data_IF_943253490252
#
_entry.id   IF_943253490252
#
_cell.length_a   1.000
_cell.length_b   1.000
_cell.length_c   1.000
_cell.angle_alpha   90.00
_cell.angle_beta   90.00
_cell.angle_gamma   90.00
#
_symmetry.space_group_name_H-M   'P 1'
#
loop_
_entity.id
_entity.type
_entity.pdbx_description
1 polymer ?
#
# COMPACT_ATOMS: atom_id res chain seq x y z
N UNK A 1 14.09 -21.86 13.03
CA UNK A 1 14.77 -20.22 13.17
C UNK A 1 14.05 -19.38 12.64
N UNK A 2 14.09 -19.95 10.85
CA UNK A 2 13.43 -19.41 10.14
C UNK A 2 11.61 -18.77 10.53
N UNK A 3 11.08 -19.80 10.87
CA UNK A 3 9.75 -19.33 10.97
C UNK A 3 9.17 -18.51 12.06
N UNK A 4 10.00 -18.73 13.12
CA UNK A 4 10.22 -17.81 13.99
C UNK A 4 10.18 -15.96 13.74
N UNK A 5 11.33 -16.16 12.52
CA UNK A 5 11.60 -14.98 11.79
C UNK A 5 10.51 -14.42 11.22
N UNK A 6 9.36 -15.20 10.40
CA UNK A 6 8.31 -15.07 9.69
C UNK A 6 7.31 -14.38 10.51
N UNK A 7 7.22 -15.14 12.05
CA UNK A 7 6.23 -14.52 12.56
C UNK A 7 6.42 -13.24 13.21
N UNK A 8 7.78 -12.98 13.70
CA UNK A 8 8.19 -11.81 14.02
C UNK A 8 8.04 -10.30 13.07
N UNK A 9 8.40 -10.78 11.77
CA UNK A 9 8.07 -9.97 11.12
C UNK A 9 6.96 -9.62 10.39
N UNK A 10 5.53 -10.70 10.53
CA UNK A 10 4.48 -10.49 10.54
C UNK A 10 3.67 -9.10 11.46
N UNK A 11 4.68 -9.75 12.76
CA UNK A 11 4.14 -8.85 14.38
C UNK A 11 4.59 -7.55 13.51
N UNK A 12 5.63 -7.57 13.24
CA UNK A 12 6.32 -5.47 13.09
C UNK A 12 5.40 -5.39 12.16
N UNK A 13 5.16 -5.69 11.36
CA UNK A 13 4.67 -5.22 9.74
C UNK A 13 2.99 -5.31 10.36
N UNK A 14 2.45 -5.34 10.96
CA UNK A 14 1.13 -5.58 11.87
C UNK A 14 0.74 -3.95 12.20
N UNK A 15 1.68 -4.07 13.49
CA UNK A 15 2.22 -2.49 14.08
C UNK A 15 2.87 -1.97 13.06
N UNK A 16 3.23 -1.51 12.43
CA UNK A 16 3.55 -0.82 11.13
C UNK A 16 2.34 -0.36 10.34
N UNK A 17 1.43 -0.97 10.07
CA UNK A 17 0.52 -0.90 9.65
C UNK A 17 -0.47 0.06 10.58
N UNK A 18 -0.40 -0.31 11.87
CA UNK A 18 -1.40 0.41 13.17
C UNK A 18 -1.03 1.84 13.00
N UNK A 19 0.52 1.93 13.22
CA UNK A 19 1.10 3.32 13.05
C UNK A 19 0.62 4.26 11.60
N UNK A 20 0.56 3.30 10.74
CA UNK A 20 0.39 4.19 9.27
C UNK A 20 -1.11 4.39 9.57
N UNK A 21 -2.44 4.04 9.82
CA UNK A 21 -3.49 4.01 10.18
C UNK A 21 -3.96 5.04 10.75
N UNK A 22 -2.45 5.47 11.99
CA UNK A 22 -3.37 6.48 12.57
C UNK A 22 -2.66 7.75 11.74
N UNK A 23 -1.10 7.76 11.51
CA UNK A 23 -0.98 8.98 10.51
C UNK A 23 -1.89 8.98 9.07
N UNK A 24 -2.72 8.65 9.07
CA UNK A 24 -3.97 8.70 7.99
C UNK A 24 -4.70 9.07 8.72
N UNK A 25 -5.92 8.94 9.92
CA UNK A 25 -6.23 9.71 11.10
C UNK A 25 -6.23 11.32 11.36
N UNK A 26 -4.58 11.07 11.72
CA UNK A 26 -4.12 12.55 12.19
C UNK A 26 -2.94 13.15 11.67
N UNK A 27 -2.99 13.05 10.34
CA UNK A 27 -1.98 13.30 9.49
C UNK A 27 -2.78 14.90 9.37
N UNK A 28 -1.46 15.93 9.34
CA UNK A 28 -1.62 17.47 9.18
C UNK A 28 -1.91 17.98 7.71
N UNK A 29 -1.37 16.87 7.13
CA UNK A 29 -1.25 17.33 5.66
C UNK A 29 -2.14 16.29 4.96
N UNK A 30 -3.04 17.09 3.62
CA UNK A 30 -3.40 15.73 2.55
C UNK A 30 -2.39 15.07 1.99
N UNK A 31 -0.93 15.47 1.95
CA UNK A 31 -0.12 14.72 1.58
C UNK A 31 0.55 13.62 2.36
N UNK A 32 0.75 14.02 3.59
CA UNK A 32 0.84 13.04 4.81
C UNK A 32 -0.09 12.19 4.81
N UNK A 33 -1.39 12.49 4.15
CA UNK A 33 -2.32 10.95 4.72
C UNK A 33 -1.97 10.11 3.16
N UNK A 34 -1.91 10.91 2.09
CA UNK A 34 -1.72 9.86 0.68
C UNK A 34 -0.56 9.18 1.15
N UNK A 35 0.83 9.89 0.97
CA UNK A 35 1.63 8.79 1.68
C UNK A 35 1.73 7.75 2.62
N UNK A 36 0.54 8.17 3.92
CA UNK A 36 0.27 7.14 5.08
C UNK A 36 -0.31 5.95 4.51
N UNK A 37 -1.30 6.18 3.52
CA UNK A 37 -1.85 5.32 2.78
C UNK A 37 -0.89 4.11 1.66
N UNK A 38 -0.32 5.14 0.88
CA UNK A 38 0.64 4.18 -0.10
C UNK A 38 1.71 3.24 0.73
N UNK A 39 2.22 4.14 1.76
CA UNK A 39 3.18 2.87 2.69
C UNK A 39 2.06 1.74 3.14
N UNK A 40 0.84 1.89 3.64
CA UNK A 40 -0.18 0.87 3.72
C UNK A 40 -0.28 -0.09 3.01
N UNK A 41 -0.48 0.30 1.40
CA UNK A 41 -0.60 -0.98 0.09
C UNK A 41 0.78 -1.67 0.22
N UNK A 42 2.20 -0.96 0.57
CA UNK A 42 3.69 -1.31 0.78
C UNK A 42 3.61 -2.59 1.64
N UNK A 43 3.29 -2.43 2.93
CA UNK A 43 3.05 -3.24 4.21
C UNK A 43 2.08 -4.23 3.80
N UNK A 44 1.43 -3.98 3.28
CA UNK A 44 0.15 -5.15 2.88
C UNK A 44 0.64 -6.32 1.74
N UNK A 45 1.72 -5.14 0.88
CA UNK A 45 2.06 -6.35 -0.06
C UNK A 45 3.50 -7.16 0.96
N UNK A 46 4.03 -6.79 1.45
CA UNK A 46 5.26 -7.27 2.54
C UNK A 46 4.46 -8.75 3.54
N UNK A 47 3.41 -8.14 3.76
CA UNK A 47 2.51 -9.47 4.29
C UNK A 47 2.26 -10.73 4.16
N UNK A 48 1.76 -10.14 2.66
CA UNK A 48 1.57 -10.96 1.48
C UNK A 48 2.52 -11.96 1.13
N UNK A 49 3.88 -11.51 1.17
CA UNK A 49 5.08 -11.80 0.41
C UNK A 49 5.28 -12.94 1.79
N UNK A 50 5.42 -12.55 3.13
CA UNK A 50 5.63 -13.30 4.37
C UNK A 50 4.85 -14.69 4.08
N UNK A 51 3.30 -14.41 3.86
CA UNK A 51 2.69 -15.47 4.49
C UNK A 51 2.93 -16.75 3.04
N UNK A 52 3.19 -15.94 1.63
CA UNK A 52 3.34 -16.74 0.65
C UNK A 52 4.70 -17.93 1.40
N UNK A 53 5.49 -17.24 1.91
CA UNK A 53 7.12 -18.13 2.44
C UNK A 53 6.11 -19.28 3.66
N UNK A 54 5.68 -18.87 4.13
CA UNK A 54 4.86 -19.37 5.56
C UNK A 54 4.30 -20.75 5.03
N UNK A 55 3.05 -20.42 3.37
CA UNK A 55 2.71 -21.08 3.40
C UNK A 55 3.15 -22.11 1.85
N UNK A 56 4.79 -22.22 1.83
CA UNK A 56 5.69 -22.62 0.70
C UNK A 56 4.87 -22.72 -0.83
N UNK A 57 3.67 -22.22 -0.79
CA UNK A 57 3.67 -21.19 -2.51
C UNK A 57 3.62 -20.64 -3.26
N UNK A 58 3.81 -20.43 -4.17
CA UNK A 58 3.81 -19.34 -5.67
C UNK A 58 2.63 -18.12 -6.07
N UNK A 59 1.54 -19.31 -5.40
CA UNK A 59 0.44 -18.35 -5.92
C UNK A 59 -0.33 -17.26 -5.69
N UNK A 60 0.70 -16.52 -4.61
CA UNK A 60 0.46 -15.31 -4.05
C UNK A 60 1.04 -14.05 -4.85
N UNK A 61 2.27 -14.71 -5.31
CA UNK A 61 3.11 -13.89 -6.25
C UNK A 61 2.21 -12.70 -7.29
N UNK A 62 1.21 -13.42 -8.31
CA UNK A 62 0.78 -12.63 -8.74
C UNK A 62 -0.13 -11.41 -8.28
N UNK A 63 -0.90 -12.13 -7.39
CA UNK A 63 -1.43 -11.30 -6.23
C UNK A 63 -0.97 -10.38 -5.54
N UNK A 64 0.75 -10.36 -5.46
CA UNK A 64 1.61 -9.59 -4.78
C UNK A 64 2.07 -8.48 -5.66
N UNK A 65 1.92 -8.86 -7.10
CA UNK A 65 2.43 -8.04 -8.57
C UNK A 65 1.20 -7.13 -8.46
N UNK A 66 -0.04 -7.76 -8.03
CA UNK A 66 -1.09 -7.03 -9.03
C UNK A 66 -1.49 -5.94 -7.65
N UNK A 67 -1.61 -5.99 -6.56
CA UNK A 67 -1.54 -5.02 -5.82
C UNK A 67 -0.12 -3.97 -5.86
N UNK A 68 0.77 -4.69 -6.00
CA UNK A 68 2.04 -3.60 -6.41
C UNK A 68 1.19 -2.56 -7.37
N UNK A 69 0.76 -2.64 -8.54
CA UNK A 69 0.48 -2.02 -9.84
C UNK A 69 -0.89 -0.71 -9.13
N UNK A 70 -1.65 -1.60 -8.52
CA UNK A 70 -2.67 -0.78 -8.07
C UNK A 70 -1.99 0.55 -7.08
N UNK A 71 -1.34 -0.48 -5.73
CA UNK A 71 -1.33 0.70 -5.26
C UNK A 71 -0.02 1.96 -5.57
N UNK A 72 0.54 1.91 -6.42
CA UNK A 72 1.52 2.55 -7.69
C UNK A 72 0.06 3.61 -8.85
N UNK A 73 -0.74 2.98 -8.91
CA UNK A 73 -1.55 3.48 -10.08
C UNK A 73 -2.59 4.44 -8.89
N UNK A 74 -2.67 4.40 -7.59
CA UNK A 74 -3.69 4.87 -6.82
C UNK A 74 -2.73 6.47 -6.39
N UNK A 75 -1.29 5.52 -5.77
CA UNK A 75 -0.68 7.10 -6.04
C UNK A 75 -0.33 7.91 -7.27
N UNK A 76 0.07 7.75 -8.40
CA UNK A 76 -0.49 8.28 -9.60
C UNK A 76 -1.58 9.04 -9.63
N UNK A 77 -3.14 8.82 -9.41
CA UNK A 77 -3.73 8.99 -9.39
C UNK A 77 -3.83 10.02 -8.78
N UNK A 78 -3.91 10.26 -7.16
CA UNK A 78 -4.13 11.01 -6.35
C UNK A 78 -2.92 12.02 -6.37
N UNK A 79 -1.84 11.87 -7.24
CA UNK A 79 -0.83 12.88 -7.93
C UNK A 79 -1.57 13.92 -8.55
N UNK A 80 -1.95 13.68 -9.31
CA UNK A 80 -2.84 14.45 -10.80
C UNK A 80 -4.24 14.34 -10.00
N UNK A 81 -4.80 14.40 -9.27
CA UNK A 81 -5.63 14.81 -8.97
C UNK A 81 -5.59 16.28 -8.27
N UNK A 82 -4.68 16.04 -7.09
CA UNK A 82 -4.11 17.12 -6.63
C UNK A 82 -3.55 18.00 -7.29
N UNK A 83 -2.76 17.72 -8.65
CA UNK A 83 -2.40 19.08 -9.18
C UNK A 83 -3.53 19.60 -10.28
N UNK A 84 -4.21 18.93 -10.69
CA UNK A 84 -4.92 19.24 -11.82
C UNK A 84 -6.94 19.47 -11.62
N UNK A 85 -6.98 18.96 -9.90
CA UNK A 85 -9.00 19.02 -9.82
C UNK A 85 -9.67 18.05 -10.44
N UNK A 86 -8.99 17.05 -11.72
CA UNK A 86 -9.74 16.02 -12.48
C UNK A 86 -8.79 14.83 -12.62
N UNK A 87 -8.86 13.95 -12.36
CA UNK A 87 -8.39 12.39 -12.66
C UNK A 87 -8.39 12.55 -14.24
N UNK A 88 -9.66 12.88 -15.07
CA UNK A 88 -9.60 12.45 -16.18
C UNK A 88 -10.34 13.92 -16.57
N UNK A 89 -9.44 13.91 -17.79
CA UNK A 89 -10.17 15.08 -18.40
C UNK A 89 -10.76 14.70 -19.68
N UNK A 90 -12.33 15.49 -19.75
CA UNK A 90 -13.26 15.44 -20.63
C UNK A 90 -13.17 16.23 -21.79
N UNK A 91 -12.74 16.08 -22.87
CA UNK A 91 -12.03 16.30 -24.08
C UNK A 91 -13.45 17.49 -24.87
N UNK A 92 -14.43 17.12 -24.30
CA UNK A 92 -15.38 17.77 -24.96
C UNK A 92 -16.27 19.27 -24.52
N UNK A 93 -14.92 19.71 -23.63
CA UNK A 93 -15.48 21.13 -23.24
C UNK A 93 -14.46 22.16 -24.16
N UNK A 94 -14.95 22.86 -25.45
CA UNK A 94 -14.33 23.45 -26.24
C UNK A 94 -15.59 24.67 -26.39
#
# INVERSE_FOLDING_TARGET
MLSSLLFISLLILSLAILACLYRVLRGPSMADRITALDTIGINVIAIVAVLSMMLQTQAYLDIILLIGILAFLSTVAFARYIERGAVFKNEGDR
#
